data_IF_369031660950
#
_entry.id   IF_369031660950
#
_cell.length_a   1.000
_cell.length_b   1.000
_cell.length_c   1.000
_cell.angle_alpha   90.00
_cell.angle_beta   90.00
_cell.angle_gamma   90.00
#
_symmetry.space_group_name_H-M   'P 1'
#
loop_
_entity.id
_entity.type
_entity.pdbx_description
1 polymer ?
#
# COMPACT_ATOMS: atom_id res chain seq x y z
N UNK A 1 -18.67 6.66 -1.41
CA UNK A 1 -17.37 6.08 -2.13
C UNK A 1 -16.20 6.46 -1.24
N UNK A 2 -15.42 4.83 -0.87
CA UNK A 2 -14.47 4.74 0.38
C UNK A 2 -13.51 5.54 -0.14
N UNK A 3 -12.36 6.20 0.51
CA UNK A 3 -10.93 6.26 0.38
C UNK A 3 -10.27 5.36 1.13
N UNK A 4 -9.22 4.76 0.03
CA UNK A 4 -7.47 4.07 0.77
C UNK A 4 -6.42 4.86 1.05
N UNK A 5 -5.41 4.39 1.18
CA UNK A 5 -4.01 4.92 1.16
C UNK A 5 -3.51 4.02 -0.13
N UNK A 6 -2.47 4.55 -0.49
CA UNK A 6 -1.15 4.01 -1.21
C UNK A 6 -0.05 4.33 -0.68
N UNK A 7 0.68 3.34 -0.31
CA UNK A 7 2.09 3.85 -0.10
C UNK A 7 3.02 2.66 -1.19
N UNK A 8 3.84 3.45 -1.30
CA UNK A 8 4.86 3.22 -2.99
C UNK A 8 5.91 3.43 -2.78
N UNK A 9 6.78 2.18 -2.98
CA UNK A 9 8.24 1.91 -2.53
C UNK A 9 8.62 2.15 -4.07
N UNK A 10 9.70 1.96 -4.47
CA UNK A 10 10.71 1.31 -5.75
C UNK A 10 11.80 0.00 -5.34
N UNK A 11 11.35 -1.13 -6.20
CA UNK A 11 11.97 -2.20 -6.14
C UNK A 11 12.15 -2.52 -7.52
N UNK A 12 13.62 -2.67 -7.61
CA UNK A 12 14.39 -2.65 -9.07
C UNK A 12 13.88 -1.72 -10.29
N UNK A 13 12.96 -2.33 -11.27
CA UNK A 13 12.26 -1.64 -12.39
C UNK A 13 11.06 -1.38 -11.93
N UNK A 14 10.74 -1.76 -11.08
CA UNK A 14 9.29 -1.84 -10.64
C UNK A 14 8.32 -0.61 -9.48
N UNK A 15 7.38 -0.17 -9.48
CA UNK A 15 6.80 0.33 -8.38
C UNK A 15 6.10 -0.52 -7.38
N UNK A 16 5.96 -0.61 -6.02
CA UNK A 16 5.09 -1.53 -5.77
C UNK A 16 4.64 -0.48 -4.61
N UNK A 17 2.97 -1.24 -4.69
CA UNK A 17 1.88 -0.03 -4.04
C UNK A 17 1.35 -0.85 -3.03
N UNK A 18 1.15 -0.25 -1.59
CA UNK A 18 0.44 -1.48 -0.59
C UNK A 18 -0.86 0.00 -0.26
N UNK A 19 -1.31 -0.92 -0.03
CA UNK A 19 -3.10 -0.29 0.75
C UNK A 19 -2.98 -0.93 2.57
N UNK A 20 -2.19 -0.26 3.33
CA UNK A 20 -2.33 -0.81 4.82
C UNK A 20 -3.60 -0.47 5.37
N UNK A 21 -5.05 -0.02 4.72
CA UNK A 21 -6.14 -0.28 5.74
C UNK A 21 -6.43 -1.62 4.90
N UNK A 22 -6.38 -2.36 4.31
CA UNK A 22 -6.43 -3.59 4.27
C UNK A 22 -5.49 -4.63 3.87
N UNK A 23 -3.88 -3.96 3.84
CA UNK A 23 -3.11 -4.89 3.40
C UNK A 23 -3.24 -5.76 2.13
N UNK A 24 -3.75 -5.49 0.88
CA UNK A 24 -3.57 -5.31 -0.53
C UNK A 24 -1.84 -4.74 -0.89
N UNK A 25 -1.51 -5.51 -1.60
CA UNK A 25 -0.15 -5.33 -2.40
C UNK A 25 -0.46 -5.27 -4.26
N UNK A 26 0.29 -4.62 -4.52
CA UNK A 26 0.11 -4.50 -6.44
C UNK A 26 1.61 -4.08 -7.02
N UNK A 27 1.79 -3.69 -8.21
CA UNK A 27 2.88 -3.76 -8.72
C UNK A 27 2.61 -2.81 -9.74
N UNK A 28 3.25 -1.95 -10.53
CA UNK A 28 3.50 -1.66 -11.93
C UNK A 28 5.01 -1.23 -12.50
N UNK A 29 4.82 -0.92 -13.79
CA UNK A 29 6.26 -0.01 -14.57
C UNK A 29 6.24 1.32 -14.07
N UNK A 30 5.00 2.10 -14.14
CA UNK A 30 4.65 3.87 -13.50
C UNK A 30 3.59 3.45 -12.12
N UNK A 31 4.01 4.69 -11.34
CA UNK A 31 3.26 4.77 -10.31
C UNK A 31 1.59 4.76 -10.44
N UNK A 32 1.44 5.27 -12.01
CA UNK A 32 -0.41 5.54 -11.65
C UNK A 32 -0.44 3.87 -12.41
N UNK A 33 0.07 2.96 -13.20
CA UNK A 33 -0.18 1.43 -13.32
C UNK A 33 -0.29 0.95 -12.05
N UNK A 34 0.86 0.61 -11.21
CA UNK A 34 0.91 0.30 -9.58
C UNK A 34 -0.35 0.52 -8.32
N UNK A 35 -1.00 1.94 -8.53
CA UNK A 35 -2.12 2.54 -8.01
C UNK A 35 -3.56 2.05 -8.75
N UNK A 36 -3.48 1.76 -10.01
CA UNK A 36 -4.37 1.44 -10.53
C UNK A 36 -4.90 -0.09 -10.25
N UNK A 37 -3.55 -1.38 -10.67
CA UNK A 37 -3.76 -2.41 -9.97
C UNK A 37 -3.51 -2.62 -8.50
N UNK A 38 -3.26 -1.89 -7.64
CA UNK A 38 -3.28 -2.25 -6.11
C UNK A 38 -5.09 -1.45 -6.33
N UNK A 39 -5.95 -0.94 -6.66
CA UNK A 39 -7.00 -0.56 -6.48
C UNK A 39 -7.99 -1.25 -7.06
N UNK A 40 -7.83 -2.45 -8.15
CA UNK A 40 -8.51 -3.71 -8.49
C UNK A 40 -8.24 -4.45 -7.69
N UNK A 41 -6.88 -5.12 -6.71
CA UNK A 41 -6.98 -5.87 -5.82
C UNK A 41 -7.54 -5.55 -4.31
N UNK A 42 -7.83 -4.56 -4.52
CA UNK A 42 -8.28 -3.81 -3.24
C UNK A 42 -10.16 -3.57 -3.48
N UNK A 43 -10.32 -3.73 -4.59
CA UNK A 43 -11.72 -3.95 -4.42
C UNK A 43 -12.38 -5.49 -4.68
N UNK A 44 -11.42 -6.36 -5.04
CA UNK A 44 -11.17 -8.16 -5.01
C UNK A 44 -11.61 -8.32 -3.91
N UNK A 45 -10.70 -7.63 -3.00
CA UNK A 45 -10.35 -7.80 -1.70
C UNK A 45 -11.77 -8.08 -0.80
N UNK A 46 -12.06 -6.79 -0.88
CA UNK A 46 -13.23 -6.08 -0.20
C UNK A 46 -15.22 -7.00 -0.70
N UNK A 47 -14.22 -7.44 -2.09
CA UNK A 47 -16.31 -8.53 -2.37
C UNK A 47 -15.77 -9.17 -1.27
N UNK A 48 -14.59 -10.11 -1.24
CA UNK A 48 -14.43 -11.26 -0.23
C UNK A 48 -14.86 -11.01 1.15
N UNK A 49 -14.29 -9.94 1.50
CA UNK A 49 -14.18 -9.67 3.03
C UNK A 49 -14.36 -7.87 2.48
N UNK A 50 -16.04 -7.73 3.22
CA UNK A 50 -16.43 -6.38 3.39
C UNK A 50 -16.53 -5.83 4.74
N UNK A 51 -15.34 -3.97 4.61
CA UNK A 51 -15.17 -3.56 5.27
C UNK A 51 -16.05 -3.23 6.28
N UNK A 52 -16.05 -3.19 7.36
CA UNK A 52 -16.92 -2.63 8.38
C UNK A 52 -17.21 -1.58 8.99
N UNK A 53 -15.51 -1.00 9.12
CA UNK A 53 -15.72 0.10 9.92
C UNK A 53 -14.50 0.65 8.58
N UNK A 54 -14.54 2.18 8.24
CA UNK A 54 -13.70 3.23 8.30
C UNK A 54 -12.17 3.52 8.81
N UNK A 55 -11.24 2.74 8.51
CA UNK A 55 -9.88 3.14 8.96
C UNK A 55 -8.87 3.63 8.18
N UNK A 56 -8.41 5.11 8.47
CA UNK A 56 -7.21 5.58 7.82
C UNK A 56 -6.07 5.62 8.51
N UNK A 57 -4.95 5.40 7.29
CA UNK A 57 -3.66 5.15 7.74
C UNK A 57 -3.15 7.10 7.82
N UNK A 58 -2.43 6.47 8.96
CA UNK A 58 -1.83 7.68 9.66
C UNK A 58 -0.43 7.57 9.28
N UNK A 59 0.36 8.50 8.06
CA UNK A 59 1.90 7.96 7.76
C UNK A 59 2.64 8.83 8.73
N UNK A 60 3.65 8.42 9.23
CA UNK A 60 4.90 9.35 9.97
C UNK A 60 5.76 8.72 10.04
N UNK A 61 7.08 9.22 10.14
CA UNK A 61 8.56 8.95 10.01
C UNK A 61 9.32 9.02 11.59
N UNK A 62 10.28 7.93 11.68
CA UNK A 62 10.69 8.07 12.56
C UNK A 62 12.62 7.48 12.79
N UNK A 63 12.90 8.22 13.21
CA UNK A 63 15.11 8.28 13.12
C UNK A 63 15.21 6.45 13.88
N UNK A 64 16.47 6.00 13.58
CA UNK A 64 16.69 5.35 14.02
C UNK A 64 18.08 5.17 14.11
N UNK A 65 19.03 5.25 15.13
CA UNK A 65 20.55 5.04 15.29
C UNK A 65 21.37 3.59 14.86
N UNK A 66 22.10 3.86 14.05
CA UNK A 66 23.12 2.79 13.47
C UNK A 66 22.91 1.21 14.50
N UNK A 67 22.71 0.31 14.00
CA UNK A 67 22.88 -1.15 14.74
C UNK A 67 25.04 -0.86 14.56
N UNK A 68 25.41 -1.05 15.82
CA UNK A 68 26.83 -1.39 15.46
C UNK A 68 26.90 -2.67 15.04
N UNK A 69 27.29 -3.47 13.81
CA UNK A 69 27.45 -4.62 13.15
C UNK A 69 28.92 -4.90 14.25
N UNK A 70 29.40 -5.81 15.28
CA UNK A 70 30.46 -5.97 15.73
C UNK A 70 31.10 -7.35 14.63
#
# INVERSE_FOLDING_TARGET
>A
MLTFTAVLHKEDDLYVAECPEVGTVSQGGTVEEAVSNLKEATILYLEEFPQTEERRAILTTFEVSSVASS
#
